data_IF_263466080533
#
_entry.id   IF_263466080533
#
_cell.length_a   1.000
_cell.length_b   1.000
_cell.length_c   1.000
_cell.angle_alpha   90.00
_cell.angle_beta   90.00
_cell.angle_gamma   90.00
#
_symmetry.space_group_name_H-M   'P 1'
#
loop_
_entity.id
_entity.type
_entity.pdbx_description
1 polymer ?
#
# COMPACT_ATOMS: atom_id res chain seq x y z
N UNK A 1 25.33 -15.60 -38.95
CA UNK A 1 25.75 -14.63 -38.79
C UNK A 1 27.04 -15.53 -37.39
N UNK A 2 28.39 -15.15 -37.39
CA UNK A 2 29.16 -15.78 -36.69
C UNK A 2 29.30 -15.22 -35.40
N UNK A 3 29.28 -16.24 -34.16
CA UNK A 3 29.38 -16.03 -33.01
C UNK A 3 30.51 -15.24 -32.59
N UNK A 4 31.59 -14.88 -33.29
CA UNK A 4 33.03 -14.06 -33.12
C UNK A 4 32.44 -12.54 -33.69
N UNK A 5 31.55 -12.21 -34.52
CA UNK A 5 31.55 -11.05 -34.54
C UNK A 5 30.34 -10.53 -33.94
N UNK A 6 29.76 -11.27 -33.11
CA UNK A 6 28.93 -10.55 -32.21
C UNK A 6 29.37 -10.27 -30.71
N UNK A 7 30.50 -11.05 -30.46
CA UNK A 7 31.23 -10.89 -29.20
C UNK A 7 32.40 -9.73 -29.39
N UNK A 8 32.92 -9.78 -30.64
CA UNK A 8 33.82 -8.33 -30.63
C UNK A 8 33.02 -6.98 -30.85
N UNK A 9 32.21 -7.19 -31.28
CA UNK A 9 30.81 -6.15 -31.26
C UNK A 9 30.89 -5.53 -29.53
N UNK A 10 30.19 -6.35 -29.10
CA UNK A 10 29.98 -6.07 -27.41
C UNK A 10 31.21 -5.43 -26.93
N UNK A 11 32.72 -6.37 -26.70
CA UNK A 11 33.84 -5.87 -26.63
C UNK A 11 34.06 -4.29 -26.68
N UNK A 12 33.78 -4.05 -28.52
CA UNK A 12 33.89 -2.56 -28.81
C UNK A 12 33.19 -1.73 -28.25
N UNK A 13 32.17 -1.89 -27.71
CA UNK A 13 31.10 -1.12 -26.98
C UNK A 13 31.48 -0.77 -25.75
N UNK A 14 31.74 -1.96 -25.00
CA UNK A 14 32.49 -1.60 -23.43
C UNK A 14 33.94 -1.01 -23.63
N UNK A 15 34.74 -1.30 -24.51
CA UNK A 15 36.19 -0.66 -24.73
C UNK A 15 35.88 0.88 -24.67
N UNK A 16 34.95 1.29 -25.55
CA UNK A 16 34.74 2.82 -25.96
C UNK A 16 34.23 3.66 -24.87
N UNK A 17 33.02 2.35 -24.49
CA UNK A 17 32.60 3.34 -23.12
C UNK A 17 33.31 3.73 -21.68
N UNK A 18 34.14 2.42 -21.03
CA UNK A 18 35.40 2.79 -20.51
C UNK A 18 36.22 3.71 -20.82
N UNK A 19 36.58 4.02 -22.03
CA UNK A 19 37.82 5.23 -22.26
C UNK A 19 37.16 6.71 -22.32
N UNK A 20 35.48 6.22 -22.52
CA UNK A 20 34.72 7.59 -22.70
C UNK A 20 34.95 8.10 -20.71
N UNK A 21 34.69 7.23 -19.88
CA UNK A 21 34.36 7.58 -18.52
C UNK A 21 35.70 8.16 -18.18
N UNK A 22 37.17 7.05 -18.68
CA UNK A 22 38.07 7.62 -18.15
C UNK A 22 38.58 8.92 -18.86
N UNK A 23 38.27 8.89 -19.54
CA UNK A 23 38.81 10.33 -20.06
C UNK A 23 37.76 11.58 -19.02
N UNK A 24 36.58 11.32 -19.08
CA UNK A 24 36.02 12.07 -18.25
C UNK A 24 36.47 12.34 -16.58
N UNK A 25 36.90 11.48 -16.25
CA UNK A 25 36.95 11.42 -14.71
C UNK A 25 38.64 12.19 -14.78
N UNK A 26 39.17 12.00 -15.68
CA UNK A 26 40.88 12.36 -15.75
C UNK A 26 40.87 14.27 -16.35
N UNK A 27 39.45 14.55 -16.87
CA UNK A 27 39.48 16.12 -17.25
C UNK A 27 38.64 16.36 -16.46
N UNK A 28 37.68 15.88 -15.55
CA UNK A 28 37.32 17.21 -14.65
C UNK A 28 38.17 16.10 -13.38
N UNK A 29 39.12 15.74 -12.94
CA UNK A 29 40.06 15.74 -12.12
C UNK A 29 41.13 16.52 -12.12
N UNK A 30 41.55 17.00 -13.66
CA UNK A 30 42.36 18.18 -14.08
C UNK A 30 41.88 19.60 -13.55
N UNK A 31 40.20 19.60 -14.43
CA UNK A 31 39.40 20.96 -13.73
C UNK A 31 39.28 21.07 -11.75
N UNK A 32 38.78 20.25 -11.36
CA UNK A 32 38.66 20.46 -10.11
C UNK A 32 39.67 20.66 -8.91
N UNK A 33 41.49 20.08 -9.91
CA UNK A 33 42.58 20.26 -9.00
C UNK A 33 42.52 21.70 -9.19
N UNK A 34 42.63 22.33 -10.34
CA UNK A 34 42.77 24.27 -10.90
C UNK A 34 42.01 24.80 -10.23
N UNK A 35 40.63 24.20 -9.61
CA UNK A 35 39.87 25.44 -8.65
C UNK A 35 40.43 25.20 -7.93
N UNK A 36 40.78 24.20 -6.86
CA UNK A 36 40.81 23.80 -5.49
C UNK A 36 42.31 23.56 -5.25
N UNK A 37 42.41 23.88 -5.94
CA UNK A 37 44.35 23.86 -5.69
C UNK A 37 44.80 22.26 -4.67
N UNK A 38 43.98 20.96 -4.81
CA UNK A 38 43.81 19.93 -4.40
C UNK A 38 45.12 19.28 -5.09
N UNK A 39 45.77 18.18 -4.83
CA UNK A 39 46.64 17.44 -5.61
C UNK A 39 46.09 16.31 -6.97
N UNK A 40 46.60 16.74 -7.76
CA UNK A 40 45.73 15.97 -8.89
C UNK A 40 45.56 14.08 -8.37
N UNK A 41 46.32 13.43 -7.85
CA UNK A 41 46.36 11.84 -7.65
C UNK A 41 44.84 11.79 -6.87
N UNK A 42 44.61 12.94 -5.32
CA UNK A 42 43.84 13.19 -4.61
C UNK A 42 42.18 13.26 -5.35
N UNK A 43 42.38 13.78 -6.24
CA UNK A 43 40.91 14.58 -7.25
C UNK A 43 40.90 13.33 -8.23
N UNK A 44 41.85 12.77 -8.77
CA UNK A 44 41.61 11.46 -9.75
C UNK A 44 40.53 9.83 -8.92
N UNK A 45 41.60 9.30 -7.56
CA UNK A 45 40.90 8.95 -6.72
C UNK A 45 39.67 9.49 -6.34
N UNK A 46 39.19 10.33 -5.95
CA UNK A 46 37.90 10.39 -5.69
C UNK A 46 37.08 10.66 -6.64
N UNK A 47 37.49 11.20 -8.20
CA UNK A 47 36.21 11.08 -8.92
C UNK A 47 36.21 9.50 -9.79
N UNK A 48 37.17 9.00 -9.53
CA UNK A 48 37.28 7.86 -10.08
C UNK A 48 35.76 6.90 -9.05
N UNK A 49 36.64 6.66 -7.72
CA UNK A 49 35.95 6.14 -6.42
C UNK A 49 33.92 6.68 -6.88
N UNK A 50 33.79 7.80 -6.93
CA UNK A 50 32.60 8.36 -7.20
C UNK A 50 31.63 8.02 -8.50
N UNK A 51 32.92 7.75 -9.88
CA UNK A 51 31.87 6.57 -10.97
C UNK A 51 31.72 5.33 -11.00
N UNK A 52 33.03 4.74 -9.46
CA UNK A 52 32.46 3.36 -9.60
C UNK A 52 31.03 3.10 -8.76
N UNK A 53 30.90 4.16 -7.97
CA UNK A 53 29.83 4.36 -7.13
C UNK A 53 28.66 4.49 -8.21
N UNK A 54 28.49 5.46 -9.09
CA UNK A 54 27.32 5.73 -9.94
C UNK A 54 27.10 4.41 -10.45
N UNK A 55 28.32 3.65 -11.26
CA UNK A 55 27.69 2.46 -12.06
C UNK A 55 26.90 1.32 -11.24
N UNK A 56 27.59 1.41 -10.26
CA UNK A 56 27.27 0.52 -8.72
C UNK A 56 25.59 0.59 -8.78
N UNK A 57 25.60 1.94 -8.23
CA UNK A 57 24.13 2.63 -7.81
C UNK A 57 23.15 2.45 -9.14
N UNK A 58 23.14 2.79 -10.50
CA UNK A 58 22.42 2.26 -11.69
C UNK A 58 22.43 0.74 -11.71
N UNK A 59 23.41 -0.06 -11.70
CA UNK A 59 23.01 -1.93 -11.78
C UNK A 59 22.13 -2.28 -11.14
N UNK A 60 22.00 -1.07 -9.37
CA UNK A 60 21.27 -1.57 -8.25
C UNK A 60 19.82 -1.17 -8.83
N UNK A 61 19.65 -0.15 -8.84
CA UNK A 61 18.19 0.34 -9.58
C UNK A 61 17.42 -0.59 -10.37
N UNK A 62 18.25 -0.88 -11.23
CA UNK A 62 17.91 -1.67 -12.37
C UNK A 62 17.34 -2.98 -11.83
N UNK A 63 18.10 -3.31 -10.40
CA UNK A 63 17.78 -4.78 -9.68
C UNK A 63 16.87 -5.04 -8.59
N UNK A 64 16.06 -3.45 -8.72
CA UNK A 64 14.55 -3.66 -7.81
C UNK A 64 14.88 -3.73 -6.50
N UNK A 65 16.02 -3.61 -6.46
CA UNK A 65 16.61 -3.09 -4.22
C UNK A 65 16.63 -2.19 -4.16
N UNK A 66 16.42 -1.18 -4.64
CA UNK A 66 16.45 0.33 -5.16
C UNK A 66 16.42 1.16 -3.69
N UNK A 67 15.78 0.82 -2.76
CA UNK A 67 15.52 1.69 -1.42
C UNK A 67 16.88 1.65 -0.62
N UNK A 68 16.59 0.39 -0.32
CA UNK A 68 17.83 -0.17 1.26
C UNK A 68 19.20 -0.06 0.38
N UNK A 69 19.53 0.00 -0.39
CA UNK A 69 21.17 -0.04 -1.39
C UNK A 69 21.16 1.10 -1.77
N UNK A 70 20.67 2.31 -2.14
CA UNK A 70 20.66 3.49 -2.31
C UNK A 70 20.91 4.14 -0.84
N UNK A 71 20.31 3.97 0.24
CA UNK A 71 20.79 4.42 1.97
C UNK A 71 21.78 4.10 2.24
N UNK A 72 22.24 2.86 1.91
CA UNK A 72 23.70 2.29 2.63
C UNK A 72 24.38 2.90 1.44
N UNK A 73 24.59 3.36 0.19
CA UNK A 73 25.55 3.64 -0.49
C UNK A 73 25.46 5.70 0.21
N UNK A 74 24.49 5.93 0.78
CA UNK A 74 24.58 7.45 1.31
C UNK A 74 24.92 7.40 2.54
N UNK A 75 24.78 6.85 2.81
CA UNK A 75 25.38 6.58 4.76
C UNK A 75 26.93 6.00 4.73
N UNK A 76 27.31 5.28 3.73
CA UNK A 76 28.74 5.24 3.47
C UNK A 76 29.42 6.35 3.03
N UNK A 77 29.05 6.82 1.89
CA UNK A 77 29.49 8.25 0.95
C UNK A 77 29.91 9.27 2.59
N UNK A 78 28.53 9.20 3.11
CA UNK A 78 28.61 10.11 3.99
C UNK A 78 29.42 9.84 5.15
N UNK A 79 29.67 8.90 5.54
CA UNK A 79 30.31 7.98 6.58
C UNK A 79 32.37 8.27 5.80
N UNK A 80 32.19 8.56 4.90
CA UNK A 80 33.67 8.57 4.14
C UNK A 80 33.92 10.10 4.12
N UNK A 81 33.34 10.76 3.74
CA UNK A 81 33.44 12.66 3.60
C UNK A 81 33.61 12.48 4.94
N UNK A 82 32.23 12.62 6.21
CA UNK A 82 32.43 13.32 7.29
C UNK A 82 33.56 12.69 7.64
N UNK A 83 34.19 11.50 7.82
CA UNK A 83 35.04 10.60 8.51
C UNK A 83 36.39 11.48 8.66
N UNK A 84 36.33 11.66 6.85
CA UNK A 84 37.79 12.48 6.31
C UNK A 84 37.63 13.47 6.92
N UNK A 85 36.16 14.75 6.66
CA UNK A 85 36.58 15.82 7.20
C UNK A 85 36.77 15.86 8.70
N UNK A 86 36.20 15.12 9.39
CA UNK A 86 36.20 15.06 11.28
C UNK A 86 38.10 14.42 11.18
N UNK A 87 38.21 14.00 10.73
CA UNK A 87 39.94 13.32 11.04
C UNK A 87 40.85 14.91 10.99
N UNK A 88 40.55 15.50 10.36
CA UNK A 88 41.35 17.08 9.45
C UNK A 88 41.10 18.06 11.14
N UNK A 89 39.78 18.08 11.50
CA UNK A 89 39.30 18.94 12.38
C UNK A 89 39.35 18.67 13.78
N UNK A 90 39.72 17.37 14.05
CA UNK A 90 39.50 16.48 15.68
C UNK A 90 40.86 15.58 15.63
N UNK A 91 41.03 15.10 17.07
CA UNK A 91 41.98 13.86 16.52
C UNK A 91 41.96 12.75 16.65
N UNK A 92 40.79 12.10 16.03
CA UNK A 92 39.96 11.04 16.28
C UNK A 92 40.21 10.37 15.21
N UNK A 93 40.65 8.80 15.34
CA UNK A 93 40.86 7.73 14.24
C UNK A 93 39.60 7.94 13.20
N UNK A 94 39.84 8.16 11.87
CA UNK A 94 39.13 7.95 10.87
C UNK A 94 38.59 7.34 10.90
N UNK A 95 38.58 5.92 11.31
CA UNK A 95 37.62 4.88 11.41
C UNK A 95 36.71 4.91 12.63
N UNK A 96 37.06 5.83 14.04
CA UNK A 96 36.46 6.22 14.74
C UNK A 96 35.45 7.23 14.38
N UNK A 97 35.79 8.26 13.62
CA UNK A 97 35.29 9.12 12.66
C UNK A 97 33.75 8.52 12.13
N UNK A 98 33.87 7.23 10.97
CA UNK A 98 33.20 6.78 10.20
C UNK A 98 32.18 6.08 10.93
N UNK A 99 32.01 5.48 11.77
CA UNK A 99 31.23 4.80 12.96
C UNK A 99 29.76 5.88 13.23
N UNK A 100 30.08 7.05 13.17
CA UNK A 100 29.29 8.34 13.56
C UNK A 100 27.84 7.92 12.43
N UNK A 101 28.07 8.50 11.71
CA UNK A 101 27.56 8.86 10.39
C UNK A 101 26.97 6.93 9.72
N UNK A 102 27.87 6.13 9.88
CA UNK A 102 27.24 4.72 9.61
C UNK A 102 25.71 4.02 10.81
N UNK A 103 26.64 4.55 11.98
CA UNK A 103 25.22 4.44 12.57
C UNK A 103 23.98 5.21 12.90
N UNK A 104 24.14 6.60 12.50
CA UNK A 104 23.02 7.35 11.90
C UNK A 104 22.11 7.01 10.79
N UNK A 105 22.57 6.61 9.68
CA UNK A 105 22.36 5.72 8.81
C UNK A 105 21.64 4.41 9.22
N UNK A 106 22.10 3.41 9.62
CA UNK A 106 21.49 2.44 10.30
C UNK A 106 19.96 3.09 11.26
N UNK A 107 20.14 4.24 12.37
CA UNK A 107 18.60 4.46 13.02
C UNK A 107 18.19 4.92 11.84
N UNK A 108 18.36 5.76 10.97
CA UNK A 108 17.45 6.79 10.58
C UNK A 108 16.94 5.31 9.26
N UNK A 109 17.66 4.12 8.66
CA UNK A 109 16.59 3.62 8.20
C UNK A 109 16.21 2.40 9.00
N UNK A 110 16.19 2.33 10.62
CA UNK A 110 15.26 1.85 10.75
C UNK A 110 14.01 2.19 11.35
N UNK A 111 14.25 3.49 11.01
CA UNK A 111 12.88 4.22 11.66
C UNK A 111 12.12 4.44 10.23
N UNK A 112 12.79 4.76 9.13
CA UNK A 112 12.35 4.67 8.13
C UNK A 112 11.56 3.33 7.14
N UNK A 113 11.88 2.30 8.13
CA UNK A 113 11.21 0.97 7.48
C UNK A 113 10.26 0.48 8.51
N UNK A 114 10.38 1.29 9.56
CA UNK A 114 9.43 0.96 10.71
C UNK A 114 7.60 1.70 10.30
N UNK A 115 7.94 3.19 9.70
CA UNK A 115 7.14 3.64 9.56
C UNK A 115 6.64 3.70 7.99
N UNK A 116 7.31 2.76 6.59
CA UNK A 116 6.93 2.04 5.53
C UNK A 116 6.32 1.05 5.71
N UNK A 117 6.46 -0.20 7.22
CA UNK A 117 5.86 -1.13 7.39
C UNK A 117 4.53 -0.74 8.08
N UNK A 118 4.49 0.70 8.85
CA UNK A 118 3.44 1.60 9.37
C UNK A 118 2.44 1.58 7.69
N UNK A 119 2.76 2.10 7.35
CA UNK A 119 2.04 2.62 5.72
C UNK A 119 1.86 1.27 4.89
N UNK A 120 2.78 0.43 5.06
CA UNK A 120 2.45 -0.79 4.58
C UNK A 120 1.31 -1.31 5.00
N UNK A 121 1.45 -1.59 6.19
CA UNK A 121 0.12 -2.17 7.04
C UNK A 121 -1.16 -1.48 6.99
N UNK A 122 -0.72 -0.06 7.11
CA UNK A 122 -2.45 1.21 6.53
C UNK A 122 -2.70 0.75 5.27
N UNK A 123 -1.58 0.58 4.22
CA UNK A 123 -2.17 0.04 2.43
C UNK A 123 -2.69 -1.23 2.77
N UNK A 124 -2.28 -2.26 3.57
CA UNK A 124 -3.07 -3.44 2.99
C UNK A 124 -4.20 -3.40 4.31
N UNK A 125 -4.54 -2.63 5.18
CA UNK A 125 -5.82 -2.06 5.64
C UNK A 125 -6.61 -1.48 4.62
N UNK A 126 -6.05 -0.59 4.17
CA UNK A 126 -6.79 0.29 3.41
C UNK A 126 -6.93 -0.96 1.92
N UNK A 127 -6.56 -1.78 1.65
CA UNK A 127 -6.80 -3.61 1.17
C UNK A 127 -8.30 -3.49 1.32
N UNK A 128 -8.91 -2.60 0.55
CA UNK A 128 -10.44 -3.00 0.26
C UNK A 128 -10.86 -4.55 0.13
N UNK A 129 -11.43 -5.36 1.20
CA UNK A 129 -11.44 -6.43 1.60
C UNK A 129 -10.87 -7.70 0.57
N UNK A 130 -10.43 -8.37 0.80
CA UNK A 130 -9.65 -9.21 -0.33
C UNK A 130 -10.82 -9.76 -0.96
N UNK A 131 -10.89 -9.28 -2.32
CA UNK A 131 -12.20 -9.50 -2.87
C UNK A 131 -12.08 -11.29 -3.62
N UNK A 132 -11.23 -12.08 -3.14
CA UNK A 132 -10.78 -13.14 -3.51
C UNK A 132 -11.28 -13.85 -2.29
N UNK A 133 -12.00 -13.67 -1.25
CA UNK A 133 -12.65 -13.93 -0.17
C UNK A 133 -14.04 -14.15 0.11
N UNK A 134 -14.56 -13.28 -0.59
CA UNK A 134 -16.23 -12.71 -0.30
C UNK A 134 -17.00 -13.39 -1.05
N UNK A 135 -17.77 -13.81 -0.02
CA UNK A 135 -18.85 -15.04 -0.55
C UNK A 135 -19.70 -14.37 -2.31
N UNK A 136 -20.14 -13.09 -1.90
CA UNK A 136 -20.63 -12.58 -3.33
C UNK A 136 -19.85 -11.49 -3.61
N UNK A 137 -19.89 -11.70 -5.42
CA UNK A 137 -18.82 -10.81 -6.11
C UNK A 137 -19.70 -9.58 -6.44
N UNK A 138 -18.56 -8.60 -6.26
CA UNK A 138 -18.50 -7.47 -6.17
C UNK A 138 -19.76 -6.92 -7.59
N UNK A 139 -19.28 -7.67 -8.91
CA UNK A 139 -19.82 -7.21 -9.75
C UNK A 139 -21.67 -7.13 -9.88
N UNK A 140 -22.17 -8.37 -8.35
CA UNK A 140 -23.45 -8.15 -8.48
C UNK A 140 -24.24 -6.87 -7.93
N UNK A 141 -22.99 -5.82 -7.24
CA UNK A 141 -23.43 -4.76 -7.14
C UNK A 141 -23.09 -3.54 -7.51
N UNK A 142 -22.08 -3.42 -8.34
CA UNK A 142 -21.29 -2.88 -9.29
C UNK A 142 -20.83 -3.33 -10.25
N UNK A 143 -20.92 -2.77 -11.72
CA UNK A 143 -20.33 -3.80 -12.93
C UNK A 143 -18.74 -2.51 -13.04
N UNK A 144 -18.55 -1.76 -12.90
CA UNK A 144 -17.38 -1.16 -13.23
C UNK A 144 -17.08 0.34 -11.82
N UNK A 145 -16.38 1.00 -11.57
CA UNK A 145 -15.48 1.90 -10.95
C UNK A 145 -16.87 3.17 -10.98
N UNK A 146 -17.52 3.25 -12.27
CA UNK A 146 -18.66 4.43 -12.53
C UNK A 146 -19.49 4.00 -11.72
N UNK A 147 -20.08 2.74 -11.15
CA UNK A 147 -20.97 2.52 -10.40
C UNK A 147 -20.70 2.61 -9.01
N UNK A 148 -19.85 2.57 -8.42
CA UNK A 148 -19.29 2.68 -7.37
C UNK A 148 -20.02 3.97 -6.46
N UNK A 149 -21.08 3.77 -5.63
CA UNK A 149 -21.94 4.55 -4.71
C UNK A 149 -21.50 4.42 -3.18
N UNK A 150 -21.79 5.02 -2.33
CA UNK A 150 -21.90 4.56 -1.23
C UNK A 150 -23.36 3.59 -1.10
N UNK A 151 -23.85 3.89 -1.47
CA UNK A 151 -25.20 2.52 -1.49
C UNK A 151 -24.38 1.46 -1.80
N UNK A 152 -23.95 1.49 -3.34
CA UNK A 152 -23.22 0.23 -3.82
C UNK A 152 -22.39 -0.52 -2.79
N UNK A 153 -21.59 -0.07 -2.45
CA UNK A 153 -20.32 -0.26 -1.58
C UNK A 153 -21.02 -0.80 -0.11
N UNK A 154 -22.46 -0.16 0.29
CA UNK A 154 -22.61 -0.28 1.62
C UNK A 154 -23.60 -2.01 1.86
N UNK A 155 -24.10 -2.13 0.40
CA UNK A 155 -25.06 -3.22 0.08
C UNK A 155 -23.88 -4.35 -0.33
N UNK A 156 -22.60 -3.97 -0.66
CA UNK A 156 -21.93 -5.21 -0.81
C UNK A 156 -21.30 -5.91 0.19
N UNK A 157 -20.79 -4.81 1.22
CA UNK A 157 -20.32 -5.37 2.32
C UNK A 157 -21.31 -5.36 3.55
N UNK A 158 -22.28 -5.25 3.54
CA UNK A 158 -23.66 -5.65 4.05
C UNK A 158 -23.85 -7.37 3.70
N UNK A 159 -24.41 -7.34 2.34
CA UNK A 159 -24.42 -8.83 1.89
C UNK A 159 -23.74 -9.66 2.82
N UNK A 160 -22.29 -9.34 2.32
CA UNK A 160 -21.61 -10.29 2.51
C UNK A 160 -21.06 -10.66 4.11
N UNK A 161 -20.98 -9.76 4.79
CA UNK A 161 -20.82 -9.69 6.33
C UNK A 161 -22.16 -11.13 6.76
N UNK A 162 -23.86 -10.36 6.16
CA UNK A 162 -24.98 -11.43 6.25
C UNK A 162 -24.59 -13.03 5.75
N UNK A 163 -23.96 -12.99 4.91
CA UNK A 163 -23.50 -14.06 4.25
C UNK A 163 -22.43 -15.15 5.16
N UNK A 164 -21.57 -14.47 5.31
CA UNK A 164 -20.66 -15.40 5.96
C UNK A 164 -21.08 -15.97 7.32
N UNK A 165 -21.86 -15.14 8.26
CA UNK A 165 -22.54 -15.10 9.19
C UNK A 165 -23.38 -16.21 9.04
N UNK A 166 -24.22 -16.47 7.99
CA UNK A 166 -24.93 -17.50 7.60
C UNK A 166 -24.31 -18.46 7.31
N UNK A 167 -23.21 -18.77 7.01
CA UNK A 167 -22.36 -20.10 6.63
C UNK A 167 -21.58 -19.66 7.42
N UNK A 168 -21.51 -19.46 8.54
CA UNK A 168 -21.10 -19.52 10.00
C UNK A 168 -22.01 -20.44 10.88
N UNK A 169 -23.39 -20.05 10.52
CA UNK A 169 -24.48 -20.74 11.31
C UNK A 169 -25.71 -21.50 11.03
N UNK A 170 -24.80 -22.53 10.94
CA UNK A 170 -25.40 -23.87 10.20
C UNK A 170 -27.10 -24.37 10.28
N UNK A 171 -27.38 -23.82 11.64
CA UNK A 171 -28.78 -24.03 11.88
C UNK A 171 -30.06 -23.08 11.58
N UNK A 172 -29.54 -21.64 11.08
CA UNK A 172 -30.54 -20.30 11.36
C UNK A 172 -30.01 -20.97 9.39
N UNK A 173 -29.11 -21.14 8.54
CA UNK A 173 -28.85 -21.56 7.34
C UNK A 173 -30.46 -22.41 6.76
N UNK A 174 -30.37 -23.88 7.61
CA UNK A 174 -31.21 -24.94 7.47
C UNK A 174 -30.39 -25.62 6.06
N UNK A 175 -31.63 -25.67 5.18
CA UNK A 175 -31.49 -26.70 3.94
C UNK A 175 -30.77 -25.93 2.85
N UNK A 176 -30.70 -24.23 3.04
CA UNK A 176 -30.78 -23.55 1.73
C UNK A 176 -28.83 -24.22 1.24
N UNK A 177 -29.03 -23.66 -0.08
CA UNK A 177 -27.93 -24.03 -0.79
C UNK A 177 -27.16 -22.65 -0.65
N UNK A 178 -25.61 -22.56 -1.33
CA UNK A 178 -25.11 -21.44 -0.71
C UNK A 178 -25.81 -20.10 -1.75
N UNK A 179 -26.49 -20.29 -3.21
CA UNK A 179 -26.85 -19.68 -3.89
C UNK A 179 -28.22 -18.92 -3.47
N UNK A 180 -29.04 -19.65 -3.13
CA UNK A 180 -30.32 -19.05 -1.69
C UNK A 180 -29.68 -18.42 -0.66
N UNK A 181 -28.71 -19.07 -0.29
CA UNK A 181 -28.26 -17.88 1.28
C UNK A 181 -27.31 -16.51 0.52
N UNK A 182 -26.69 -16.78 -0.46
CA UNK A 182 -26.43 -15.31 -1.42
C UNK A 182 -27.59 -14.50 -1.46
N UNK A 183 -28.85 -14.82 -2.32
CA UNK A 183 -29.46 -13.98 -2.61
C UNK A 183 -30.72 -13.37 -1.11
N UNK A 184 -30.64 -13.99 -0.38
CA UNK A 184 -30.90 -13.85 0.94
C UNK A 184 -30.39 -12.54 1.65
N UNK A 185 -28.97 -12.67 1.76
CA UNK A 185 -28.48 -11.83 2.26
C UNK A 185 -28.34 -10.34 1.56
N UNK A 186 -28.42 -10.26 0.22
CA UNK A 186 -28.28 -9.09 -0.69
C UNK A 186 -30.08 -8.68 -0.53
N UNK A 187 -30.94 -9.72 -0.26
CA UNK A 187 -32.39 -8.72 0.32
C UNK A 187 -32.25 -8.60 1.28
N UNK A 188 -31.73 -9.05 2.58
CA UNK A 188 -31.31 -8.52 4.22
C UNK A 188 -30.66 -6.89 4.03
N UNK A 189 -29.99 -6.98 2.67
CA UNK A 189 -28.92 -5.87 2.96
C UNK A 189 -29.66 -4.48 2.20
N UNK A 190 -30.40 -4.61 1.29
CA UNK A 190 -31.39 -3.91 0.81
C UNK A 190 -32.34 -3.48 1.97
N UNK A 191 -33.09 -3.98 2.40
CA UNK A 191 -33.88 -3.95 3.71
C UNK A 191 -33.35 -3.27 4.81
N UNK A 192 -31.76 -3.41 4.75
CA UNK A 192 -31.44 -2.73 6.34
C UNK A 192 -30.77 -1.39 5.39
N UNK A 193 -30.73 -1.42 4.24
CA UNK A 193 -29.72 0.11 3.84
C UNK A 193 -31.44 0.83 3.37
N UNK A 194 -32.55 0.24 3.72
CA UNK A 194 -33.22 1.00 3.71
C UNK A 194 -34.29 1.33 4.65
N UNK A 195 -33.79 0.74 6.20
CA UNK A 195 -34.09 0.80 7.42
C UNK A 195 -32.86 2.57 7.74
N UNK A 196 -32.02 1.87 7.07
CA UNK A 196 -30.56 2.91 7.85
C UNK A 196 -30.89 4.54 6.75
N UNK A 197 -31.38 4.42 5.66
CA UNK A 197 -31.88 5.68 5.03
C UNK A 197 -32.85 6.27 5.68
N UNK A 198 -33.50 5.71 6.24
CA UNK A 198 -34.78 6.60 6.93
C UNK A 198 -34.53 7.28 8.04
N UNK A 199 -33.44 6.93 8.76
CA UNK A 199 -32.56 7.24 10.41
C UNK A 199 -32.74 9.08 10.36
N UNK A 200 -32.85 9.02 10.73
CA UNK A 200 -32.36 11.21 10.85
C UNK A 200 -30.84 11.11 11.26
N UNK A 201 -30.10 11.96 10.42
CA UNK A 201 -28.98 11.92 10.88
C UNK A 201 -28.10 12.72 11.89
N UNK A 202 -29.15 12.83 12.96
CA UNK A 202 -28.81 13.23 14.69
C UNK A 202 -28.84 12.13 14.99
N UNK A 203 -29.18 11.06 15.09
CA UNK A 203 -29.87 9.68 15.93
C UNK A 203 -28.88 9.16 15.87
N UNK A 204 -28.37 9.60 17.41
CA UNK A 204 -26.89 8.89 18.27
C UNK A 204 -26.29 7.84 18.26
N UNK A 205 -27.54 6.31 17.74
CA UNK A 205 -27.33 5.46 18.22
C UNK A 205 -27.41 4.81 16.62
N UNK A 206 -26.56 4.79 15.59
CA UNK A 206 -27.24 4.27 13.98
C UNK A 206 -27.31 2.68 14.22
N UNK A 207 -28.11 1.96 14.52
CA UNK A 207 -28.39 0.43 15.06
C UNK A 207 -30.16 -0.04 13.88
N UNK A 208 -29.92 -1.41 13.37
CA UNK A 208 -30.93 -1.57 12.88
C UNK A 208 -31.71 -2.60 14.13
N UNK A 209 -33.46 -2.91 14.06
CA UNK A 209 -33.57 -3.98 15.09
C UNK A 209 -34.56 -4.68 14.22
N UNK A 210 -34.70 -5.97 14.61
CA UNK A 210 -35.63 -6.83 14.21
C UNK A 210 -36.54 -6.38 13.84
N UNK A 211 -37.27 -5.50 14.70
CA UNK A 211 -38.70 -5.55 14.48
C UNK A 211 -38.69 -4.10 12.88
N UNK A 212 -37.80 -3.68 12.58
CA UNK A 212 -37.61 -2.49 11.65
C UNK A 212 -37.40 -3.31 10.45
N UNK A 213 -35.96 -3.84 10.64
CA UNK A 213 -35.75 -5.31 9.41
C UNK A 213 -37.59 -5.36 8.91
N UNK A 214 -37.62 -6.31 9.67
CA UNK A 214 -39.38 -7.04 9.31
C UNK A 214 -40.51 -6.01 8.78
N UNK A 215 -40.28 -4.98 9.48
CA UNK A 215 -40.97 -3.65 8.75
C UNK A 215 -40.80 -3.27 7.34
N UNK A 216 -39.34 -3.18 7.03
CA UNK A 216 -38.69 -3.11 5.35
C UNK A 216 -39.23 -4.35 4.99
N UNK A 217 -38.25 -5.26 5.10
CA UNK A 217 -39.02 -6.81 4.30
C UNK A 217 -40.49 -6.30 4.17
N UNK A 218 -41.75 -6.23 4.72
CA UNK A 218 -42.91 -6.38 4.57
C UNK A 218 -43.39 -4.90 3.71
N UNK A 219 -42.74 -4.04 3.83
CA UNK A 219 -42.84 -2.51 2.71
C UNK A 219 -42.17 -3.12 1.65
N UNK A 220 -41.19 -3.56 1.28
CA UNK A 220 -40.38 -4.49 -0.06
C UNK A 220 -41.13 -4.97 -0.52
N UNK A 221 -42.43 -5.82 0.07
CA UNK A 221 -43.18 -6.69 -0.33
C UNK A 221 -42.48 -8.32 -0.78
N UNK A 222 -41.91 -8.48 0.30
CA UNK A 222 -40.85 -9.33 0.32
C UNK A 222 -42.16 -10.49 1.83
N UNK A 223 -41.53 -11.95 1.30
CA UNK A 223 -42.04 -12.85 2.48
C UNK A 223 -41.34 -12.57 3.49
N UNK A 224 -41.85 -12.75 4.74
CA UNK A 224 -41.65 -12.74 6.17
C UNK A 224 -40.75 -14.17 6.51
N UNK A 225 -39.69 -14.13 6.50
CA UNK A 225 -38.28 -14.63 7.30
C UNK A 225 -38.45 -14.95 9.12
N UNK A 226 -38.17 -16.41 9.26
CA UNK A 226 -38.58 -16.73 10.20
C UNK A 226 -37.31 -15.57 11.47
N UNK A 227 -37.51 -15.42 12.70
CA UNK A 227 -36.88 -14.31 14.06
C UNK A 227 -35.21 -14.85 13.74
N UNK A 228 -34.78 -15.78 14.53
CA UNK A 228 -33.57 -16.10 14.03
C UNK A 228 -33.01 -15.76 13.18
N UNK A 229 -33.48 -15.79 11.59
CA UNK A 229 -32.73 -15.22 10.07
C UNK A 229 -32.62 -13.84 10.24
N UNK A 230 -33.44 -13.30 10.71
CA UNK A 230 -33.67 -11.52 11.39
C UNK A 230 -32.89 -11.01 12.29
N UNK A 231 -32.56 -11.90 13.32
CA UNK A 231 -31.95 -11.79 14.54
C UNK A 231 -30.21 -11.40 14.30
N UNK A 232 -30.17 -12.55 13.40
CA UNK A 232 -28.46 -13.18 12.74
C UNK A 232 -28.38 -11.78 11.72
N UNK A 233 -29.42 -11.46 10.51
CA UNK A 233 -28.80 -10.30 10.20
C UNK A 233 -28.60 -8.96 10.46
N UNK A 234 -29.45 -8.82 11.59
CA UNK A 234 -29.41 -7.51 12.47
C UNK A 234 -27.91 -7.58 13.41
N UNK A 235 -27.77 -8.65 13.87
CA UNK A 235 -26.45 -8.77 14.60
C UNK A 235 -25.22 -8.31 13.40
N UNK A 236 -25.05 -8.77 12.16
CA UNK A 236 -23.89 -8.70 11.21
C UNK A 236 -24.31 -6.98 11.09
N UNK A 237 -25.38 -7.05 10.51
CA UNK A 237 -25.34 -5.27 10.14
C UNK A 237 -24.92 -4.46 11.42
N UNK A 238 -25.32 -4.37 12.44
CA UNK A 238 -25.01 -3.57 13.71
C UNK A 238 -23.25 -3.84 13.92
N UNK A 239 -23.42 -4.96 14.01
CA UNK A 239 -21.37 -5.36 13.97
C UNK A 239 -20.86 -4.69 13.12
N UNK A 240 -21.00 -4.76 11.77
CA UNK A 240 -20.15 -4.03 10.69
C UNK A 240 -20.45 -2.93 10.85
N UNK A 241 -21.55 -2.16 11.57
CA UNK A 241 -21.56 -0.55 11.54
C UNK A 241 -20.73 -0.25 12.53
N UNK A 242 -20.19 -1.07 13.47
CA UNK A 242 -19.32 -0.76 14.78
C UNK A 242 -17.87 -0.50 14.53
N UNK A 243 -17.66 -1.58 13.41
CA UNK A 243 -15.97 -1.86 13.08
C UNK A 243 -15.75 -0.65 12.22
N UNK A 244 -16.75 -0.76 10.83
CA UNK A 244 -16.39 0.25 10.07
C UNK A 244 -17.29 1.96 10.05
N UNK A 245 -15.82 2.89 10.19
CA UNK A 245 -16.32 4.13 10.37
C UNK A 245 -16.84 4.50 9.29
N UNK A 246 -16.58 4.15 8.23
CA UNK A 246 -16.66 4.50 7.09
C UNK A 246 -18.14 4.42 5.95
N UNK A 247 -18.35 2.66 6.80
CA UNK A 247 -19.80 2.87 6.77
C UNK A 247 -21.03 3.49 8.03
N UNK A 248 -20.53 3.47 8.61
CA UNK A 248 -21.05 4.66 9.70
C UNK A 248 -21.45 5.90 9.06
N UNK A 249 -20.46 6.63 8.69
CA UNK A 249 -20.30 8.36 7.90
C UNK A 249 -21.04 7.98 6.66
N UNK A 250 -21.18 7.12 5.59
CA UNK A 250 -21.99 6.92 4.10
C UNK A 250 -23.45 7.22 4.84
N UNK A 251 -23.86 6.67 5.92
CA UNK A 251 -25.05 6.32 6.58
C UNK A 251 -25.34 7.50 6.93
N UNK A 252 -24.46 8.14 7.90
CA UNK A 252 -24.87 9.54 8.71
C UNK A 252 -24.63 10.47 7.95
N UNK A 253 -24.09 10.81 7.20
CA UNK A 253 -23.62 12.01 6.45
C UNK A 253 -24.82 11.93 4.84
N UNK A 254 -25.30 10.82 4.76
CA UNK A 254 -26.12 10.61 3.53
C UNK A 254 -25.11 10.22 2.35
N UNK A 255 -24.10 9.93 2.18
CA UNK A 255 -23.45 9.96 0.83
C UNK A 255 -23.90 9.06 0.01
N UNK A 256 -25.05 8.33 0.09
CA UNK A 256 -25.67 7.62 -0.66
C UNK A 256 -25.27 6.93 -2.30
N UNK A 257 -25.40 8.47 -2.61
CA UNK A 257 -25.23 8.37 -3.95
C UNK A 257 -23.98 9.19 -4.71
N UNK A 258 -23.05 8.98 -3.60
CA UNK A 258 -21.68 10.03 -3.80
C UNK A 258 -20.66 8.91 -4.65
N UNK A 259 -19.81 9.03 -5.29
CA UNK A 259 -18.75 8.23 -6.14
C UNK A 259 -17.54 8.35 -5.01
N UNK A 260 -17.01 7.35 -5.24
CA UNK A 260 -15.86 7.07 -4.16
C UNK A 260 -14.46 7.40 -4.94
N UNK A 261 -14.71 7.55 -6.44
CA UNK A 261 -13.42 7.92 -7.86
C UNK A 261 -13.62 9.09 -7.84
N UNK A 262 -13.07 10.12 -7.61
CA UNK A 262 -12.54 11.53 -7.86
C UNK A 262 -11.31 11.77 -7.37
#
# INVERSE_FOLDING_TARGET
MSLTKGLLAVIGIHLVGVLLVLGFVLGASWLITRLTGLPWSETAVLLLVCFIWAVVLQKIFEAGFGGLLVFLVIGCTLAFIGGWLFSRWLSFSFLSAAWLPLGSAFVFMYYFFSDLKEVREEMEEEGWLDEEDMPIPRIRFMRDDSEQTGEALFRYIIANAICRRMNETPSVKGSMDSTEVQELSIRLADAAVFVLRRKPARTQRFQVTVSALRKAFNQMGQQPYEDDILGLAVSAVNTQLMLDTDLEDIARSRRWATHFMR
#
